data_IF_359328993563
#
_entry.id   IF_359328993563
#
_cell.length_a   1.000
_cell.length_b   1.000
_cell.length_c   1.000
_cell.angle_alpha   90.00
_cell.angle_beta   90.00
_cell.angle_gamma   90.00
#
_symmetry.space_group_name_H-M   'P 1'
#
loop_
_entity.id
_entity.type
_entity.pdbx_description
1 polymer ?
#
# COMPACT_ATOMS: atom_id res chain seq x y z
N UNK A 1 -20.68 66.01 -19.09
CA UNK A 1 -20.96 64.51 -19.39
C UNK A 1 -18.78 64.33 -19.40
N UNK A 2 -18.12 63.56 -18.32
CA UNK A 2 -17.09 63.66 -18.51
C UNK A 2 -16.43 62.50 -18.56
N UNK A 3 -16.15 61.72 -19.31
CA UNK A 3 -15.74 60.17 -19.31
C UNK A 3 -14.24 60.33 -18.15
N UNK A 4 -14.22 59.33 -17.66
CA UNK A 4 -12.85 58.70 -16.79
C UNK A 4 -12.47 57.79 -17.49
N UNK A 5 -11.05 57.79 -17.94
CA UNK A 5 -9.86 56.79 -18.38
C UNK A 5 -9.68 56.00 -17.14
N UNK A 6 -9.98 54.68 -17.07
CA UNK A 6 -9.44 53.25 -16.43
C UNK A 6 -8.04 53.56 -16.67
N UNK A 7 -7.15 53.68 -15.73
CA UNK A 7 -5.77 52.90 -16.10
C UNK A 7 -5.87 51.58 -16.07
N UNK A 8 -5.09 50.89 -16.55
CA UNK A 8 -4.58 49.33 -17.22
C UNK A 8 -3.97 49.12 -15.38
N UNK A 9 -4.29 48.21 -14.48
CA UNK A 9 -3.38 47.66 -13.97
C UNK A 9 -2.65 46.92 -14.20
N UNK A 10 -1.32 47.18 -13.56
CA UNK A 10 0.04 46.78 -14.13
C UNK A 10 0.02 44.69 -13.36
N UNK A 11 0.27 44.41 -14.26
CA UNK A 11 0.70 42.73 -14.30
C UNK A 11 1.74 42.68 -13.03
N UNK A 12 1.78 41.57 -11.88
CA UNK A 12 2.47 41.36 -11.40
C UNK A 12 3.58 40.55 -11.89
N UNK A 13 4.38 40.41 -11.70
CA UNK A 13 5.74 39.78 -12.45
C UNK A 13 5.18 38.17 -11.64
N UNK A 14 5.81 37.68 -12.41
CA UNK A 14 5.63 35.82 -12.57
C UNK A 14 6.74 35.54 -11.77
N UNK A 15 6.46 35.42 -10.43
CA UNK A 15 7.09 34.57 -9.18
C UNK A 15 8.11 33.76 -10.01
N UNK A 16 9.28 33.70 -9.82
CA UNK A 16 10.37 31.81 -10.04
C UNK A 16 9.42 30.95 -9.51
N UNK A 17 9.52 29.93 -10.49
CA UNK A 17 9.04 28.56 -9.82
C UNK A 17 9.55 28.39 -8.89
N UNK A 18 9.27 28.04 -7.39
CA UNK A 18 9.41 27.59 -6.12
C UNK A 18 9.85 25.84 -6.72
N UNK A 19 11.16 25.77 -5.77
CA UNK A 19 11.65 24.39 -5.95
C UNK A 19 10.35 23.26 -5.65
N UNK A 20 10.36 22.25 -6.65
CA UNK A 20 9.24 21.23 -6.46
C UNK A 20 9.33 20.98 -5.02
N UNK A 21 8.35 21.02 -3.76
CA UNK A 21 8.08 20.66 -2.82
C UNK A 21 7.97 18.98 -2.73
N UNK A 22 8.87 19.09 -1.65
CA UNK A 22 9.38 17.51 -1.24
C UNK A 22 8.05 16.73 -0.96
N UNK A 23 7.48 15.77 -1.89
CA UNK A 23 5.99 15.14 -1.70
C UNK A 23 6.36 14.33 0.29
N UNK A 24 5.55 13.71 1.00
CA UNK A 24 5.36 13.74 1.94
C UNK A 24 4.03 12.78 2.00
N UNK A 25 4.94 11.26 2.71
CA UNK A 25 3.90 10.57 2.90
C UNK A 25 3.33 10.02 4.21
N UNK A 26 2.64 10.28 4.88
CA UNK A 26 2.03 10.22 6.39
C UNK A 26 1.95 8.30 6.64
N UNK A 27 2.48 8.48 7.47
CA UNK A 27 2.65 6.88 7.45
C UNK A 27 2.05 6.18 9.56
N UNK A 28 1.62 5.40 9.67
CA UNK A 28 1.67 4.70 10.85
C UNK A 28 2.84 3.78 11.71
N UNK A 29 2.82 2.86 12.13
CA UNK A 29 3.55 1.43 12.45
C UNK A 29 4.03 0.84 11.15
N UNK A 30 5.57 0.62 10.75
CA UNK A 30 5.86 -0.09 9.75
C UNK A 30 5.50 -1.77 10.11
N UNK A 31 5.92 -2.17 11.51
CA UNK A 31 5.75 -3.50 11.97
C UNK A 31 3.75 -4.12 11.49
N UNK A 32 2.97 -3.25 12.35
CA UNK A 32 1.44 -3.21 12.17
C UNK A 32 0.35 -2.91 11.02
N UNK A 33 1.04 -2.17 10.31
CA UNK A 33 -0.07 -1.05 9.36
C UNK A 33 -0.10 -1.56 7.78
N UNK A 34 -1.09 -2.69 7.60
CA UNK A 34 -0.63 -2.90 6.36
C UNK A 34 -1.38 -1.96 5.27
N UNK A 35 -1.51 -0.65 5.74
CA UNK A 35 -2.53 0.40 5.14
C UNK A 35 -1.16 1.17 4.81
N UNK A 36 -0.09 1.44 5.24
CA UNK A 36 0.86 2.48 5.59
C UNK A 36 2.29 1.64 4.38
N UNK A 37 2.01 0.08 4.80
CA UNK A 37 3.13 -0.59 3.76
C UNK A 37 2.70 -0.13 2.31
N UNK A 38 1.46 -0.60 2.02
CA UNK A 38 0.40 -0.11 0.81
C UNK A 38 1.05 0.98 0.22
N UNK A 39 0.72 2.14 0.86
CA UNK A 39 0.85 3.16 0.44
C UNK A 39 2.64 3.71 0.04
N UNK A 40 3.67 3.18 1.10
CA UNK A 40 4.56 3.10 0.58
C UNK A 40 5.73 2.47 -0.95
N UNK A 41 5.09 1.23 -0.61
CA UNK A 41 5.11 0.44 -1.69
C UNK A 41 4.50 0.99 -2.95
N UNK A 42 3.83 1.66 -3.11
CA UNK A 42 2.71 2.72 -4.11
C UNK A 42 3.65 3.77 -4.75
N UNK A 43 4.62 4.36 -3.77
CA UNK A 43 5.04 5.91 -3.87
C UNK A 43 6.27 5.19 -4.20
N UNK A 44 6.94 4.49 -4.05
CA UNK A 44 8.07 3.45 -4.58
C UNK A 44 8.30 3.52 -5.75
N UNK A 45 7.27 2.53 -6.08
CA UNK A 45 6.86 2.01 -7.30
C UNK A 45 6.82 2.99 -8.69
N UNK A 46 6.22 4.13 -7.91
CA UNK A 46 5.97 5.28 -8.77
C UNK A 46 7.43 5.81 -9.09
N UNK A 47 8.40 5.77 -8.48
CA UNK A 47 9.45 6.37 -7.83
C UNK A 47 9.83 7.78 -8.06
N UNK A 48 8.62 8.39 -7.12
CA UNK A 48 8.82 9.46 -6.47
C UNK A 48 9.08 9.65 -5.16
N UNK A 49 10.13 10.79 -4.76
CA UNK A 49 10.85 10.92 -3.96
C UNK A 49 9.71 11.39 -2.92
N UNK A 50 9.95 10.71 -1.51
CA UNK A 50 9.27 11.74 -0.52
C UNK A 50 9.94 11.97 0.63
N UNK A 51 9.54 12.54 1.51
CA UNK A 51 9.81 12.00 3.20
C UNK A 51 8.73 11.77 4.25
N UNK A 52 8.99 10.61 4.70
CA UNK A 52 7.94 9.71 5.70
C UNK A 52 7.64 10.80 6.78
N UNK A 53 6.44 10.88 7.12
CA UNK A 53 6.03 11.64 8.13
C UNK A 53 4.88 10.26 9.49
N UNK A 54 5.75 9.74 10.33
CA UNK A 54 4.90 9.15 10.98
C UNK A 54 4.12 9.83 11.63
N UNK A 55 2.78 9.02 12.07
CA UNK A 55 2.08 9.15 12.99
C UNK A 55 1.96 8.45 14.15
N UNK A 56 2.09 9.47 15.70
CA UNK A 56 2.11 9.00 16.74
C UNK A 56 1.84 8.05 17.23
N UNK A 57 2.07 6.68 17.91
CA UNK A 57 1.55 5.61 18.29
C UNK A 57 0.26 5.61 19.24
N UNK A 58 0.42 6.88 20.10
CA UNK A 58 -0.39 7.69 20.64
C UNK A 58 -1.73 8.16 20.12
N UNK A 59 -1.58 8.30 18.66
CA UNK A 59 -2.64 8.84 17.81
C UNK A 59 -3.97 7.89 18.10
N UNK A 60 -5.03 8.41 18.18
CA UNK A 60 -6.18 7.81 18.44
C UNK A 60 -6.83 7.16 17.11
N UNK A 61 -6.71 8.00 16.19
CA UNK A 61 -6.95 7.18 14.87
C UNK A 61 -6.11 6.24 14.21
N UNK A 62 -4.53 6.25 14.35
CA UNK A 62 -4.41 5.44 14.00
C UNK A 62 -3.63 4.13 15.05
N UNK A 63 -4.40 4.27 16.02
CA UNK A 63 -4.48 3.09 17.09
C UNK A 63 -5.91 2.39 16.34
N UNK A 64 -6.88 2.94 16.03
CA UNK A 64 -8.02 2.08 15.57
C UNK A 64 -8.07 1.65 14.22
N UNK A 65 -7.11 2.29 13.28
CA UNK A 65 -6.86 1.59 12.24
C UNK A 65 -5.86 0.42 12.36
N UNK A 66 -5.07 0.32 13.26
CA UNK A 66 -4.39 -0.67 13.07
C UNK A 66 -5.00 -1.79 14.08
N UNK A 67 -6.03 -1.52 15.27
CA UNK A 67 -6.76 -2.72 15.45
C UNK A 67 -8.00 -2.83 14.58
N UNK A 68 -7.78 -2.68 13.66
CA UNK A 68 -9.17 -2.85 12.70
C UNK A 68 -10.50 -2.30 12.71
N UNK A 69 -10.28 -1.49 13.91
CA UNK A 69 -11.79 -0.43 14.53
C UNK A 69 -12.68 0.50 13.54
N UNK A 70 -11.63 1.14 12.39
CA UNK A 70 -11.93 1.95 11.59
C UNK A 70 -11.12 2.24 10.87
N UNK A 71 -11.47 2.82 9.70
CA UNK A 71 -10.52 2.90 8.43
C UNK A 71 -9.78 4.04 8.50
N UNK A 72 -9.05 4.70 8.40
CA UNK A 72 -7.89 6.26 8.65
C UNK A 72 -7.98 6.60 7.22
N UNK A 73 -8.70 8.01 7.64
CA UNK A 73 -8.59 9.05 6.45
C UNK A 73 -7.11 9.83 6.49
N UNK A 74 -6.29 9.45 7.72
CA UNK A 74 -4.78 9.85 7.96
C UNK A 74 -4.13 8.59 7.33
N UNK A 75 -3.81 7.77 7.00
CA UNK A 75 -2.84 6.78 6.83
C UNK A 75 -3.09 5.97 5.52
N UNK A 76 -2.53 5.30 4.40
CA UNK A 76 -1.85 6.02 4.10
C UNK A 76 -2.11 7.35 3.60
N UNK A 77 -1.37 8.80 3.43
CA UNK A 77 -1.94 10.11 3.25
C UNK A 77 -0.69 10.59 2.68
N UNK A 78 -0.81 11.01 1.05
CA UNK A 78 0.60 10.88 0.08
C UNK A 78 0.19 12.57 0.15
N UNK A 79 0.76 13.59 0.98
CA UNK A 79 1.26 15.19 -0.30
C UNK A 79 1.76 15.30 -0.96
N UNK A 80 1.36 16.02 -2.67
CA UNK A 80 2.57 16.30 -3.45
C UNK A 80 1.32 17.45 -4.25
N UNK A 81 2.50 18.92 -4.97
CA UNK A 81 2.06 19.07 -5.50
C UNK A 81 1.14 19.88 -5.04
N UNK A 82 0.17 20.33 -4.02
CA UNK A 82 -1.11 20.88 -2.91
C UNK A 82 -2.01 19.80 -3.27
N UNK A 83 -1.72 19.03 -3.63
CA UNK A 83 -2.81 17.58 -3.91
C UNK A 83 -2.61 16.62 -2.37
N UNK A 84 -3.63 16.56 -1.61
CA UNK A 84 -3.58 15.63 -0.42
C UNK A 84 -4.54 14.44 -0.93
N UNK A 85 -3.57 13.26 -1.04
CA UNK A 85 -4.40 12.10 -1.25
C UNK A 85 -4.50 10.98 -0.39
N UNK A 86 -5.71 10.44 0.39
CA UNK A 86 -5.63 9.23 1.28
C UNK A 86 -6.22 8.09 0.39
N UNK A 87 -6.40 6.84 0.85
CA UNK A 87 -6.80 5.73 0.03
C UNK A 87 -6.02 4.93 -1.22
N UNK A 88 -5.52 4.04 -0.45
CA UNK A 88 -4.10 3.00 -1.62
C UNK A 88 -5.02 3.50 -2.76
N UNK A 89 -5.89 2.96 -3.35
CA UNK A 89 -6.70 2.72 -4.92
C UNK A 89 -6.19 4.37 -5.09
N UNK A 90 -6.78 5.40 -4.71
CA UNK A 90 -6.61 6.99 -5.01
C UNK A 90 -5.26 7.47 -5.25
N UNK A 91 -4.18 6.94 -4.20
CA UNK A 91 -2.78 6.92 -4.24
C UNK A 91 -2.25 6.28 -5.28
N UNK A 92 -2.36 5.18 -5.77
CA UNK A 92 -2.37 4.33 -7.21
C UNK A 92 -2.71 5.51 -8.32
N UNK A 93 -3.93 5.45 -8.16
CA UNK A 93 -4.47 6.33 -9.70
C UNK A 93 -3.70 7.93 -9.59
N UNK A 94 -3.63 8.74 -8.55
CA UNK A 94 -2.51 9.81 -8.65
C UNK A 94 -1.42 9.28 -8.95
N UNK A 95 -0.88 8.93 -8.28
CA UNK A 95 0.30 7.86 -8.63
C UNK A 95 0.64 7.53 -10.30
N UNK A 96 -0.46 7.19 -10.48
CA UNK A 96 -0.05 6.45 -12.29
C UNK A 96 -0.45 7.65 -13.62
N UNK A 97 -1.07 8.82 -12.58
CA UNK A 97 -1.13 10.04 -13.92
C UNK A 97 -0.19 10.75 -13.65
N UNK A 98 0.64 10.61 -12.10
CA UNK A 98 2.04 11.65 -12.61
C UNK A 98 3.15 11.23 -13.08
N UNK A 99 2.90 10.01 -12.75
CA UNK A 99 4.27 9.02 -13.29
C UNK A 99 3.93 7.81 -14.10
N UNK A 100 3.31 8.38 -15.04
CA UNK A 100 2.69 7.02 -16.02
C UNK A 100 3.61 6.44 -16.48
N UNK A 101 4.97 6.64 -16.58
CA UNK A 101 5.94 5.24 -17.17
C UNK A 101 6.75 4.56 -16.10
N UNK A 102 6.23 4.29 -14.90
CA UNK A 102 6.28 4.36 -13.76
C UNK A 102 5.95 2.83 -14.03
N UNK A 103 4.80 2.50 -14.54
CA UNK A 103 3.76 1.29 -15.08
C UNK A 103 3.46 0.58 -13.99
N UNK A 104 2.74 1.43 -12.76
CA UNK A 104 2.09 0.75 -11.98
C UNK A 104 0.65 -0.33 -11.93
N UNK A 105 0.19 0.25 -13.29
CA UNK A 105 -0.63 -0.30 -13.76
C UNK A 105 -0.38 -1.22 -15.54
N UNK A 106 -0.64 -2.37 -15.39
CA UNK A 106 -1.02 -2.79 -17.22
C UNK A 106 -1.02 -1.82 -18.42
N UNK A 107 -0.13 -1.96 -19.40
CA UNK A 107 -0.97 -0.78 -20.60
C UNK A 107 -1.55 -1.18 -20.89
N UNK A 108 -2.07 -2.52 -21.39
CA UNK A 108 -2.91 -3.26 -22.47
C UNK A 108 -4.31 -2.89 -21.48
N UNK A 109 -5.47 -2.95 -21.39
CA UNK A 109 -6.43 -2.29 -21.36
C UNK A 109 -7.19 -3.71 -20.47
N UNK A 110 -7.64 -4.85 -21.27
CA UNK A 110 -7.75 -5.98 -20.51
C UNK A 110 -6.90 -6.54 -18.75
N UNK A 111 -5.79 -6.55 -19.09
CA UNK A 111 -4.81 -6.61 -17.96
C UNK A 111 -5.09 -5.81 -17.19
N UNK A 112 -4.91 -4.32 -17.40
CA UNK A 112 -5.34 -3.18 -16.64
C UNK A 112 -6.34 -3.44 -15.56
N UNK A 113 -8.06 -3.85 -16.22
CA UNK A 113 -9.08 -3.71 -16.04
C UNK A 113 -8.93 -4.68 -14.90
N UNK A 114 -8.08 -6.14 -14.97
CA UNK A 114 -7.95 -7.12 -13.86
C UNK A 114 -7.34 -6.46 -12.78
N UNK A 115 -6.29 -6.04 -13.22
CA UNK A 115 -5.16 -5.28 -11.64
C UNK A 115 -6.56 -4.54 -10.75
N UNK A 116 -6.96 -4.05 -11.60
CA UNK A 116 -7.76 -2.70 -11.08
C UNK A 116 -8.82 -3.97 -9.90
N UNK A 117 -9.22 -4.66 -10.46
CA UNK A 117 -10.26 -5.28 -10.23
C UNK A 117 -10.19 -6.00 -8.65
N UNK A 118 -8.53 -7.13 -9.24
CA UNK A 118 -8.22 -7.63 -8.19
C UNK A 118 -7.75 -6.77 -6.41
N UNK A 119 -7.13 -5.38 -6.99
CA UNK A 119 -6.99 -4.56 -6.36
C UNK A 119 -7.69 -3.77 -5.45
N UNK A 120 -9.38 -3.92 -5.95
CA UNK A 120 -10.17 -3.08 -5.44
C UNK A 120 -10.72 -4.11 -4.31
N UNK A 121 -10.80 -5.65 -4.76
CA UNK A 121 -11.14 -6.56 -4.19
C UNK A 121 -10.37 -6.74 -3.24
N UNK A 122 -8.85 -7.01 -2.86
CA UNK A 122 -8.12 -6.62 -1.88
C UNK A 122 -8.20 -5.44 -0.60
N UNK A 123 -8.71 -4.00 -1.31
CA UNK A 123 -8.82 -3.09 -0.86
C UNK A 123 -10.35 -3.16 0.05
N UNK A 124 -11.46 -3.53 -0.06
CA UNK A 124 -12.57 -3.76 0.47
C UNK A 124 -12.89 -5.09 1.15
N UNK A 125 -11.73 -5.76 0.76
CA UNK A 125 -12.63 -7.44 0.86
C UNK A 125 -11.50 -7.81 1.83
N UNK A 126 -11.78 -9.28 2.53
CA UNK A 126 -10.88 -10.20 3.09
C UNK A 126 -11.05 -10.04 4.50
N UNK A 127 -11.76 -9.23 5.44
CA UNK A 127 -11.66 -9.02 6.64
C UNK A 127 -11.54 -9.61 7.97
N UNK A 128 -11.74 -11.02 7.51
CA UNK A 128 -11.89 -12.31 8.38
C UNK A 128 -10.31 -12.58 8.22
N UNK A 129 -9.39 -13.14 7.19
CA UNK A 129 -8.41 -12.53 6.97
C UNK A 129 -7.53 -11.62 7.53
N UNK A 130 -7.95 -10.43 8.10
CA UNK A 130 -7.14 -9.46 8.45
C UNK A 130 -7.17 -9.78 10.39
N UNK A 131 -8.60 -10.07 10.44
CA UNK A 131 -8.79 -10.00 12.15
C UNK A 131 -7.81 -11.67 12.42
N UNK A 132 -7.90 -12.65 11.71
CA UNK A 132 -7.28 -13.92 12.00
C UNK A 132 -5.83 -13.83 12.03
N UNK A 133 -5.42 -13.33 10.87
CA UNK A 133 -3.97 -13.11 10.54
C UNK A 133 -3.49 -11.78 10.67
N UNK A 134 -3.86 -11.13 11.85
CA UNK A 134 -2.81 -9.37 11.98
C UNK A 134 -1.18 -9.38 11.59
N UNK A 135 -1.13 -8.39 10.90
CA UNK A 135 0.26 -7.81 10.37
C UNK A 135 0.88 -7.61 11.09
N UNK A 136 2.09 -8.50 12.09
CA UNK A 136 3.33 -8.38 12.45
C UNK A 136 4.73 -8.80 11.87
N UNK A 137 5.26 -8.24 11.69
CA UNK A 137 6.52 -8.08 10.35
C UNK A 137 7.84 -8.82 11.55
N UNK A 138 7.20 -8.78 12.75
CA UNK A 138 8.36 -9.12 13.95
C UNK A 138 8.24 -10.54 14.48
N UNK A 139 6.40 -10.67 14.37
CA UNK A 139 6.27 -12.02 14.83
C UNK A 139 6.42 -13.17 13.93
N UNK A 140 6.42 -14.63 14.44
CA UNK A 140 6.53 -15.77 13.72
C UNK A 140 5.55 -16.60 14.43
N UNK A 141 4.43 -17.40 13.59
CA UNK A 141 3.65 -17.90 14.38
C UNK A 141 3.38 -19.34 14.18
N UNK A 142 4.40 -20.29 13.69
CA UNK A 142 4.17 -21.36 13.34
C UNK A 142 2.81 -22.47 13.40
N UNK A 143 2.73 -22.11 14.89
CA UNK A 143 1.46 -22.81 15.52
C UNK A 143 0.38 -22.50 15.67
N UNK A 144 0.11 -21.28 14.63
CA UNK A 144 -1.09 -20.23 14.99
C UNK A 144 -2.34 -21.41 14.16
N UNK A 145 -3.36 -21.42 14.81
CA UNK A 145 -4.62 -22.16 14.61
C UNK A 145 -5.20 -21.27 13.79
N UNK A 146 -5.37 -20.95 12.38
CA UNK A 146 -6.66 -20.12 11.56
C UNK A 146 -7.72 -20.60 11.58
N UNK A 147 -8.37 -19.02 12.08
CA UNK A 147 -9.64 -19.75 12.42
C UNK A 147 -10.75 -20.25 11.13
N UNK A 148 -11.75 -20.83 10.66
CA UNK A 148 -12.58 -21.56 9.73
C UNK A 148 -13.04 -20.94 9.10
N UNK A 149 -13.35 -19.38 9.42
CA UNK A 149 -14.20 -18.36 9.31
C UNK A 149 -13.20 -17.50 8.21
N UNK A 150 -11.86 -17.36 8.17
CA UNK A 150 -10.80 -17.08 7.50
C UNK A 150 -10.16 -17.99 6.43
N UNK A 151 -10.78 -19.15 6.13
CA UNK A 151 -10.27 -19.93 5.08
C UNK A 151 -10.90 -19.87 3.81
N UNK A 152 -12.47 -18.95 3.83
CA UNK A 152 -12.81 -18.21 2.23
C UNK A 152 -12.10 -17.25 1.64
N UNK A 153 -11.17 -16.76 2.88
CA UNK A 153 -10.85 -15.26 2.14
C UNK A 153 -9.05 -15.89 1.46
N UNK A 154 -8.79 -16.76 2.53
CA UNK A 154 -7.37 -17.05 1.71
C UNK A 154 -7.23 -18.03 0.32
N UNK A 155 -8.36 -18.58 0.53
CA UNK A 155 -8.65 -19.27 -0.69
C UNK A 155 -8.82 -19.01 -1.67
N UNK A 156 -9.53 -17.78 -1.58
CA UNK A 156 -9.95 -16.79 -2.44
C UNK A 156 -8.77 -16.01 -3.49
N UNK A 157 -7.71 -15.91 -2.29
CA UNK A 157 -6.53 -14.77 -2.39
C UNK A 157 -5.78 -15.76 -3.46
N UNK A 158 -5.70 -16.97 -2.80
CA UNK A 158 -4.78 -18.60 -3.40
C UNK A 158 -5.48 -18.37 -5.22
N UNK A 159 -6.49 -18.49 -5.14
CA UNK A 159 -7.48 -18.35 -6.35
C UNK A 159 -6.87 -17.10 -7.38
N UNK A 160 -6.95 -16.05 -7.08
CA UNK A 160 -6.49 -14.68 -7.49
C UNK A 160 -5.36 -14.59 -8.01
N UNK A 161 -4.68 -15.35 -7.13
CA UNK A 161 -2.47 -15.42 -7.27
C UNK A 161 -2.54 -16.57 -8.86
N UNK A 162 -2.94 -17.59 -8.36
CA UNK A 162 -3.27 -18.40 -9.01
C UNK A 162 -3.63 -18.00 -10.69
N UNK A 163 -4.58 -17.36 -11.09
CA UNK A 163 -5.27 -17.12 -12.13
C UNK A 163 -4.18 -15.97 -12.73
N UNK A 164 -3.93 -15.19 -11.75
CA UNK A 164 -3.10 -13.88 -12.05
C UNK A 164 -1.64 -14.39 -12.88
N UNK A 165 -0.92 -14.91 -12.12
CA UNK A 165 0.90 -15.66 -12.33
C UNK A 165 0.36 -16.69 -13.75
N UNK A 166 -0.42 -17.50 -13.61
CA UNK A 166 -0.79 -18.20 -14.83
C UNK A 166 -1.03 -17.79 -16.37
N UNK A 167 -2.04 -16.28 -15.74
CA UNK A 167 -2.42 -15.42 -17.21
C UNK A 167 -1.00 -14.66 -17.94
N UNK A 168 -0.61 -14.01 -16.51
CA UNK A 168 0.11 -12.96 -17.14
C UNK A 168 1.88 -13.75 -17.12
N UNK A 169 2.15 -14.63 -16.67
CA UNK A 169 3.73 -15.30 -17.20
C UNK A 169 4.35 -14.20 -16.33
N UNK A 170 4.47 -14.61 -15.45
CA UNK A 170 5.53 -13.73 -14.65
C UNK A 170 5.95 -13.55 -12.93
N UNK A 171 6.72 -13.39 -12.70
CA UNK A 171 7.40 -13.25 -10.94
C UNK A 171 6.25 -12.66 -10.19
N UNK A 172 5.78 -11.94 -10.90
CA UNK A 172 4.10 -10.53 -10.19
C UNK A 172 3.36 -11.08 -10.85
N UNK A 173 2.25 -10.27 -10.24
CA UNK A 173 0.66 -10.82 -10.33
C UNK A 173 0.19 -10.39 -11.97
N UNK A 174 0.68 -9.21 -12.36
CA UNK A 174 0.72 -9.21 -14.13
C UNK A 174 1.90 -8.91 -14.99
N UNK A 175 2.69 -10.08 -14.55
CA UNK A 175 4.05 -9.79 -15.30
C UNK A 175 5.34 -10.08 -15.24
N UNK A 176 6.28 -9.27 -16.18
CA UNK A 176 7.34 -9.53 -15.18
C UNK A 176 7.84 -7.97 -14.64
N UNK A 177 7.01 -6.91 -14.49
CA UNK A 177 6.79 -6.01 -13.67
C UNK A 177 5.90 -5.95 -12.79
N UNK A 178 6.78 -5.45 -11.50
CA UNK A 178 5.96 -5.19 -10.37
C UNK A 178 4.51 -4.02 -10.73
N UNK A 179 3.24 -4.17 -10.43
CA UNK A 179 2.22 -3.63 -10.26
C UNK A 179 2.06 -2.82 -8.83
N UNK A 180 0.99 -1.98 -8.92
CA UNK A 180 -0.44 -2.07 -8.06
C UNK A 180 -0.82 -3.26 -7.28
N UNK A 181 -1.09 -4.08 -7.99
CA UNK A 181 -2.13 -5.62 -7.41
C UNK A 181 -0.33 -6.00 -6.56
N UNK A 182 0.35 -5.33 -6.82
CA UNK A 182 1.56 -6.69 -6.09
C UNK A 182 1.80 -5.74 -4.74
N UNK A 183 1.90 -4.36 -4.79
CA UNK A 183 1.86 -3.52 -3.50
C UNK A 183 0.28 -3.62 -2.51
N UNK A 184 -0.62 -3.71 -3.35
CA UNK A 184 -1.85 -4.15 -2.34
C UNK A 184 -1.95 -5.54 -2.05
N UNK A 185 -1.04 -6.26 -2.27
CA UNK A 185 -1.03 -7.94 -1.67
C UNK A 185 0.20 -7.94 -1.15
N UNK A 186 1.45 -7.48 -1.06
CA UNK A 186 2.37 -7.51 -0.44
C UNK A 186 2.38 -7.88 1.48
N UNK A 187 0.88 -6.91 1.96
CA UNK A 187 0.85 -7.38 3.58
C UNK A 187 0.08 -8.43 3.49
N UNK A 188 -0.22 -9.63 2.28
CA UNK A 188 -0.79 -10.74 2.59
C UNK A 188 0.14 -11.77 2.69
N UNK A 189 1.50 -11.11 1.93
CA UNK A 189 2.24 -12.38 1.89
C UNK A 189 2.90 -12.04 3.00
N UNK A 190 3.28 -10.98 3.36
CA UNK A 190 3.78 -11.22 5.15
C UNK A 190 2.98 -12.09 5.72
N UNK A 191 1.84 -11.87 5.85
CA UNK A 191 0.94 -12.97 6.93
C UNK A 191 0.97 -13.94 6.28
N UNK A 192 0.93 -14.57 5.18
CA UNK A 192 0.88 -15.74 4.89
C UNK A 192 2.63 -16.56 5.80
N UNK A 193 3.13 -15.57 5.52
CA UNK A 193 4.80 -16.26 5.67
C UNK A 193 4.47 -16.30 7.31
N UNK A 194 4.13 -15.37 7.99
CA UNK A 194 4.39 -14.99 9.68
C UNK A 194 3.82 -16.41 10.48
N UNK A 195 2.44 -16.95 9.27
CA UNK A 195 1.23 -17.75 9.72
C UNK A 195 1.57 -19.18 9.62
N UNK A 196 2.88 -19.06 8.71
CA UNK A 196 2.97 -20.75 7.64
C UNK A 196 1.74 -21.16 6.90
N UNK A 197 1.06 -20.47 6.38
CA UNK A 197 -0.16 -20.85 5.32
C UNK A 197 0.69 -21.61 4.43
N UNK A 198 -0.21 -22.89 4.48
CA UNK A 198 0.19 -23.93 3.29
C UNK A 198 -0.29 -23.28 1.57
N UNK A 199 0.74 -22.85 1.03
CA UNK A 199 0.32 -22.52 -0.21
C UNK A 199 0.87 -23.45 -1.73
N UNK A 200 -0.08 -23.04 -2.81
CA UNK A 200 0.79 -23.83 -4.12
C UNK A 200 2.39 -23.56 -4.25
N UNK A 201 3.05 -23.85 -4.80
CA UNK A 201 4.07 -23.78 -5.22
C UNK A 201 4.04 -22.72 -5.76
N UNK A 202 3.27 -22.06 -6.67
CA UNK A 202 3.59 -20.97 -7.71
C UNK A 202 2.82 -19.84 -6.71
N UNK A 203 2.55 -20.26 -5.85
CA UNK A 203 2.28 -18.70 -4.52
C UNK A 203 3.33 -18.59 -3.49
N UNK A 204 3.96 -19.63 -3.43
CA UNK A 204 5.17 -19.54 -3.18
C UNK A 204 6.07 -18.82 -3.46
N UNK A 205 6.49 -19.61 -4.67
CA UNK A 205 7.38 -18.46 -5.85
C UNK A 205 7.21 -16.95 -5.40
N UNK A 206 5.61 -16.30 -5.63
CA UNK A 206 5.18 -15.28 -5.30
C UNK A 206 5.68 -14.37 -4.00
N UNK A 207 5.60 -15.38 -3.16
CA UNK A 207 6.05 -15.09 -1.78
C UNK A 207 7.34 -14.57 -1.79
N UNK A 208 7.92 -15.38 -2.35
CA UNK A 208 9.80 -15.30 -2.41
C UNK A 208 10.03 -13.96 -3.37
N UNK A 209 9.16 -13.48 -3.93
CA UNK A 209 9.56 -12.73 -5.20
C UNK A 209 9.04 -11.36 -4.47
N UNK A 210 7.84 -10.85 -3.71
CA UNK A 210 7.59 -10.15 -3.40
C UNK A 210 8.69 -9.57 -1.80
N UNK A 211 8.79 -10.95 -0.89
CA UNK A 211 9.81 -10.42 -0.23
C UNK A 211 11.39 -10.38 -0.45
N UNK A 212 12.11 -10.45 -1.71
CA UNK A 212 13.33 -10.18 -2.39
C UNK A 212 13.10 -8.84 -2.85
N UNK A 213 11.86 -7.94 -3.01
CA UNK A 213 12.42 -6.64 -3.51
C UNK A 213 12.66 -5.60 -2.59
N UNK A 214 13.69 -4.72 -3.29
CA UNK A 214 14.73 -3.80 -1.96
C UNK A 214 13.76 -3.32 -1.17
N UNK A 215 12.43 -2.54 -1.79
CA UNK A 215 11.85 -1.86 -0.82
C UNK A 215 11.31 -2.98 0.39
N UNK A 216 10.65 -3.88 0.30
CA UNK A 216 10.15 -5.00 1.25
C UNK A 216 11.20 -5.24 2.04
N UNK A 217 12.63 -5.47 1.69
CA UNK A 217 13.85 -5.58 2.66
C UNK A 217 13.91 -4.68 3.45
N UNK A 218 14.12 -3.33 2.95
CA UNK A 218 14.51 -1.97 3.67
C UNK A 218 12.92 -1.70 4.29
N UNK A 219 11.86 -1.84 4.47
CA UNK A 219 10.71 -1.98 4.88
C UNK A 219 10.56 -2.96 6.18
N UNK A 220 11.13 -4.41 5.64
CA UNK A 220 11.18 -5.16 7.44
C UNK A 220 11.90 -5.10 8.54
N UNK A 221 13.37 -4.12 7.53
CA UNK A 221 14.33 -4.12 8.41
C UNK A 221 13.90 -2.47 9.26
N UNK A 222 13.05 -1.76 8.74
CA UNK A 222 12.92 -0.76 9.53
C UNK A 222 11.96 -0.50 10.58
N UNK A 223 10.77 -1.67 10.12
CA UNK A 223 10.01 -2.47 11.09
C UNK A 223 11.04 -3.16 12.32
N UNK A 224 11.50 -3.95 12.09
CA UNK A 224 12.29 -4.11 13.26
C UNK A 224 13.07 -3.44 14.49
N UNK A 225 12.93 -2.53 13.91
CA UNK A 225 13.84 -1.27 14.72
C UNK A 225 12.41 -0.43 15.09
N UNK A 226 11.13 -0.49 14.92
CA UNK A 226 10.54 0.05 15.84
C UNK A 226 10.23 -0.01 17.17
N UNK A 227 10.20 0.83 18.44
CA UNK A 227 10.29 0.89 19.59
C UNK A 227 9.21 0.36 19.95
N UNK A 228 7.73 0.80 18.79
CA UNK A 228 6.63 0.98 19.68
C UNK A 228 5.90 -1.29 19.34
N UNK A 229 5.94 -1.10 20.42
CA UNK A 229 4.86 -2.34 20.93
C UNK A 229 3.22 -2.31 21.13
N UNK A 230 2.24 -3.12 20.05
CA UNK A 230 0.72 -3.04 20.31
C UNK A 230 0.42 -4.48 21.13
N UNK A 231 0.28 -4.64 22.56
CA UNK A 231 0.17 -5.78 23.34
C UNK A 231 -1.11 -6.56 22.45
N UNK A 232 -2.11 -5.54 21.95
CA UNK A 232 -2.98 -6.64 21.65
C UNK A 232 -2.98 -7.36 20.40
N UNK A 233 -1.79 -6.82 20.05
CA UNK A 233 -0.86 -7.02 18.33
C UNK A 233 0.13 -7.96 18.27
N UNK A 234 0.74 -8.26 19.61
CA UNK A 234 1.59 -9.25 20.36
C UNK A 234 1.67 -10.12 20.84
N UNK A 235 0.27 -10.62 21.16
CA UNK A 235 -0.16 -11.72 21.55
C UNK A 235 0.32 -13.43 21.00
N UNK A 236 0.79 -13.78 21.45
CA UNK A 236 1.02 -15.64 21.52
C UNK A 236 -0.34 -16.30 21.52
N UNK A 237 -0.75 -16.66 20.65
CA UNK A 237 -1.71 -17.18 20.24
C UNK A 237 -1.53 -18.67 20.16
#
# INVERSE_FOLDING_TARGET
MTLATRTPAKARPAGKPAAPALATLTLSSKNYSSWSLRGCLLARFAGLPFAEVMVSPDDADARRELLLLAPSIRVPCLTHDGAKVWNTLAIAKYLNEVAPDAGLMPSDRIPRAHCRSVSGEMNSGFANLRASLPMNLRGHFPRHKVWAGAQPDIDRIVEIWTECLGLYDGPFLFGARRSMADAMFAPVVTRFLSYEVQLPPACQAYCQTIMAMPEMIEWVAAARLEPAEIEELDMDF
#
